data_IF_089881209984
#
_entry.id   IF_089881209984
#
_cell.length_a   1.000
_cell.length_b   1.000
_cell.length_c   1.000
_cell.angle_alpha   90.00
_cell.angle_beta   90.00
_cell.angle_gamma   90.00
#
_symmetry.space_group_name_H-M   'P 1'
#
loop_
_entity.id
_entity.type
_entity.pdbx_description
1 polymer ?
#
# COMPACT_ATOMS: atom_id res chain seq x y z
N UNK A 1 10.17 7.57 13.50
CA UNK A 1 10.23 8.87 13.86
C UNK A 1 9.08 9.67 12.36
N UNK A 2 7.86 10.84 13.07
CA UNK A 2 7.45 11.34 12.13
C UNK A 2 8.00 11.87 10.76
N UNK A 3 7.93 11.47 9.29
CA UNK A 3 8.29 12.16 8.27
C UNK A 3 7.75 13.40 8.11
N UNK A 4 8.44 14.25 7.62
CA UNK A 4 7.97 15.90 7.53
C UNK A 4 7.05 15.36 6.03
N UNK A 5 5.93 15.90 6.11
CA UNK A 5 5.05 15.77 5.41
C UNK A 5 5.25 16.91 3.45
N UNK A 6 6.46 17.67 3.47
CA UNK A 6 6.82 18.09 2.82
C UNK A 6 7.74 17.47 2.08
N UNK A 7 8.91 16.39 2.92
CA UNK A 7 9.84 15.25 2.23
C UNK A 7 8.85 14.11 1.81
N UNK A 8 7.34 13.68 2.69
CA UNK A 8 6.54 12.61 1.69
C UNK A 8 6.53 13.03 0.75
N UNK A 9 5.81 14.56 0.36
CA UNK A 9 5.33 14.71 -0.74
C UNK A 9 6.37 15.03 -2.30
N UNK A 10 7.92 14.78 -1.74
CA UNK A 10 8.51 15.33 -3.02
C UNK A 10 9.08 13.40 -3.32
N UNK A 11 8.72 12.25 -2.20
CA UNK A 11 8.83 11.22 -2.71
C UNK A 11 7.44 10.72 -3.72
N UNK A 12 6.24 11.19 -3.18
CA UNK A 12 5.04 11.00 -3.84
C UNK A 12 5.53 11.60 -5.23
N UNK A 13 5.73 12.78 -6.10
CA UNK A 13 5.95 12.81 -7.14
C UNK A 13 7.08 12.19 -7.74
N UNK A 14 7.98 12.05 -6.86
CA UNK A 14 9.48 11.37 -7.78
C UNK A 14 8.82 10.30 -8.80
N UNK A 15 7.66 9.40 -7.34
CA UNK A 15 7.55 8.31 -7.94
C UNK A 15 6.22 7.88 -9.22
N UNK A 16 5.28 9.62 -8.91
CA UNK A 16 4.06 9.45 -9.86
C UNK A 16 4.67 9.95 -11.41
N UNK A 17 5.45 10.64 -11.26
CA UNK A 17 5.84 11.13 -12.39
C UNK A 17 7.02 9.74 -13.46
N UNK A 18 7.56 9.11 -12.71
CA UNK A 18 8.15 8.06 -13.45
C UNK A 18 8.08 6.74 -13.09
N UNK A 19 6.53 6.45 -12.53
CA UNK A 19 6.56 4.78 -12.01
C UNK A 19 7.49 3.73 -12.53
N UNK A 20 7.66 3.59 -14.37
CA UNK A 20 8.14 2.63 -14.41
C UNK A 20 9.48 2.32 -14.33
N UNK A 21 10.06 3.23 -13.78
CA UNK A 21 11.56 3.15 -14.08
C UNK A 21 11.49 2.88 -12.09
N UNK A 22 10.71 3.30 -10.97
CA UNK A 22 10.86 2.39 -9.88
C UNK A 22 10.39 1.58 -9.65
N UNK A 23 9.34 0.90 -10.42
CA UNK A 23 8.32 -0.73 -10.45
C UNK A 23 8.20 -1.33 -11.70
N UNK A 24 9.94 -2.12 -11.74
CA UNK A 24 9.67 -2.34 -13.38
C UNK A 24 8.24 -3.60 -13.21
N UNK A 25 8.02 -4.11 -12.59
CA UNK A 25 6.57 -5.13 -12.33
C UNK A 25 5.42 -4.35 -13.09
N UNK A 26 5.23 -3.03 -12.94
CA UNK A 26 4.08 -2.45 -13.66
C UNK A 26 3.50 -2.59 -12.13
N UNK A 27 1.96 -1.66 -12.10
CA UNK A 27 0.97 -1.66 -11.29
C UNK A 27 0.34 -2.65 -11.81
N UNK A 28 -0.40 -2.85 -10.18
CA UNK A 28 -1.32 -4.54 -10.11
C UNK A 28 -2.71 -4.04 -10.27
N UNK A 29 -2.78 -4.65 -11.35
CA UNK A 29 -4.36 -4.54 -12.02
C UNK A 29 -5.07 -5.52 -10.85
N UNK A 30 -6.17 -5.18 -9.94
CA UNK A 30 -6.92 -5.22 -9.11
C UNK A 30 -8.51 -5.92 -9.19
N UNK A 31 -8.92 -6.87 -9.57
CA UNK A 31 -9.98 -7.25 -9.68
C UNK A 31 -10.99 -7.40 -8.88
N UNK A 32 -11.52 -6.59 -7.89
CA UNK A 32 -12.38 -6.12 -6.81
C UNK A 32 -13.66 -7.14 -7.19
N UNK A 33 -14.27 -7.19 -7.83
CA UNK A 33 -15.51 -7.89 -8.45
C UNK A 33 -15.60 -9.36 -8.42
N UNK A 34 -13.98 -9.89 -9.14
CA UNK A 34 -13.77 -11.16 -9.14
C UNK A 34 -13.57 -11.63 -7.46
N UNK A 35 -12.70 -10.41 -6.97
CA UNK A 35 -11.62 -11.14 -5.58
C UNK A 35 -13.22 -10.78 -4.70
N UNK A 36 -14.21 -10.11 -4.17
CA UNK A 36 -15.60 -10.62 -4.07
C UNK A 36 -16.42 -11.51 -3.91
N UNK A 37 -16.27 -11.59 -5.11
CA UNK A 37 -17.26 -12.92 -5.61
C UNK A 37 -17.07 -14.59 -5.08
N UNK A 38 -15.46 -14.44 -4.82
CA UNK A 38 -14.48 -15.53 -4.67
C UNK A 38 -14.33 -15.88 -3.44
N UNK A 39 -15.06 -14.83 -2.70
CA UNK A 39 -15.35 -14.78 -0.93
C UNK A 39 -13.63 -14.52 -0.30
N UNK A 40 -12.26 -14.47 -1.39
CA UNK A 40 -11.11 -14.32 -1.12
C UNK A 40 -11.33 -12.53 0.10
N UNK A 41 -12.06 -11.68 -0.69
CA UNK A 41 -11.90 -10.65 0.24
C UNK A 41 -12.63 -11.41 1.94
N UNK A 42 -13.77 -12.25 2.13
CA UNK A 42 -13.97 -12.73 2.88
C UNK A 42 -13.77 -13.40 4.28
N UNK A 43 -12.56 -14.24 3.57
CA UNK A 43 -11.87 -14.90 4.66
C UNK A 43 -10.20 -14.61 4.76
N UNK A 44 -10.23 -13.33 5.77
CA UNK A 44 -9.66 -13.40 6.76
C UNK A 44 -10.20 -13.52 8.44
N UNK A 45 -9.95 -14.60 9.19
CA UNK A 45 -10.30 -14.82 10.46
C UNK A 45 -9.95 -14.05 11.42
N UNK A 46 -10.77 -13.54 12.56
CA UNK A 46 -10.26 -12.75 13.71
C UNK A 46 -9.39 -13.58 14.61
N UNK A 47 -7.93 -14.03 14.04
CA UNK A 47 -7.23 -13.78 14.46
C UNK A 47 -6.55 -12.48 15.00
N UNK A 48 -6.44 -12.06 16.10
CA UNK A 48 -6.18 -11.26 16.98
C UNK A 48 -5.42 -9.91 16.82
N UNK A 49 -4.21 -10.71 16.24
CA UNK A 49 -3.02 -10.07 16.01
C UNK A 49 -3.17 -9.48 14.20
N UNK A 50 -3.69 -9.98 13.60
CA UNK A 50 -3.96 -9.16 12.21
C UNK A 50 -4.19 -7.92 11.67
N UNK A 51 -5.08 -7.01 13.09
CA UNK A 51 -5.70 -6.47 12.83
C UNK A 51 -4.78 -5.01 13.22
N UNK A 52 -3.11 -5.52 13.60
CA UNK A 52 -2.43 -4.57 13.87
C UNK A 52 -1.46 -3.50 13.30
N UNK A 53 -1.82 -3.91 11.87
CA UNK A 53 -1.09 -3.25 11.05
C UNK A 53 -1.44 -1.91 10.30
N UNK A 54 -3.11 -1.96 10.21
CA UNK A 54 -3.73 -1.07 10.25
C UNK A 54 -4.49 0.02 10.52
N UNK A 55 -4.19 -0.22 12.27
CA UNK A 55 -4.93 0.54 13.53
C UNK A 55 -3.50 1.78 13.94
N UNK A 56 -2.52 1.61 13.51
CA UNK A 56 -1.79 2.82 14.05
C UNK A 56 -1.06 3.86 12.69
N UNK A 57 -2.18 3.62 11.69
CA UNK A 57 -1.31 5.09 10.80
C UNK A 57 -1.89 6.42 11.29
N UNK A 58 -1.41 7.00 10.97
CA UNK A 58 -1.69 8.58 11.28
C UNK A 58 -2.10 8.58 9.33
N UNK A 59 -3.36 9.78 9.37
CA UNK A 59 -3.66 9.61 8.18
C UNK A 59 -3.54 11.00 7.73
N UNK A 60 -3.07 11.50 6.64
CA UNK A 60 -3.13 12.66 5.98
C UNK A 60 -3.82 13.14 4.80
N UNK A 61 -4.91 13.75 5.18
CA UNK A 61 -5.83 13.34 3.39
C UNK A 61 -5.64 15.45 3.13
N UNK A 62 -5.71 14.82 1.36
CA UNK A 62 -5.39 15.97 0.76
C UNK A 62 -6.52 15.82 -0.37
N UNK A 63 -6.78 17.03 -1.18
CA UNK A 63 -7.48 17.15 -2.32
C UNK A 63 -7.34 16.06 -3.32
N UNK A 64 -5.87 15.31 -3.62
CA UNK A 64 -5.51 15.08 -4.50
C UNK A 64 -5.10 13.89 -3.79
N UNK A 65 -5.19 12.98 -3.06
CA UNK A 65 -4.87 11.62 -2.06
C UNK A 65 -5.32 11.45 -0.68
N UNK A 66 -5.04 10.48 -0.16
CA UNK A 66 -4.57 9.71 0.97
C UNK A 66 -3.97 9.50 1.68
N UNK A 67 -2.74 9.68 2.74
CA UNK A 67 -1.63 9.32 2.80
C UNK A 67 -1.86 8.80 4.05
N UNK A 68 -1.61 7.41 4.17
CA UNK A 68 -1.35 6.79 5.37
C UNK A 68 0.12 6.48 5.88
N UNK A 69 0.35 7.14 7.19
CA UNK A 69 2.06 7.05 7.94
C UNK A 69 2.16 5.65 9.15
N UNK A 70 2.98 5.31 9.28
CA UNK A 70 3.39 4.58 10.14
C UNK A 70 4.83 4.07 10.10
N UNK A 71 5.19 3.58 11.39
CA UNK A 71 7.15 3.30 11.29
C UNK A 71 6.99 2.16 10.48
N UNK A 72 6.49 1.72 9.80
CA UNK A 72 6.87 0.02 8.59
C UNK A 72 6.62 1.07 7.09
N UNK A 73 5.71 1.50 6.92
CA UNK A 73 4.65 1.97 5.34
C UNK A 73 4.72 3.45 5.67
N UNK A 74 4.46 3.81 4.20
CA UNK A 74 4.02 4.97 4.08
C UNK A 74 3.23 4.49 2.42
N UNK A 75 2.00 5.50 2.64
CA UNK A 75 0.79 4.72 1.37
C UNK A 75 0.45 6.09 1.17
N UNK A 76 0.23 5.71 -0.38
CA UNK A 76 -0.62 6.85 -0.77
C UNK A 76 -1.44 6.33 -1.64
N UNK A 77 -2.88 6.57 -1.28
CA UNK A 77 -4.05 6.58 -2.04
C UNK A 77 -5.27 7.30 -2.93
N UNK A 78 -4.78 7.41 -3.90
CA UNK A 78 -4.99 8.29 -5.04
C UNK A 78 -6.44 8.50 -5.90
N UNK A 79 -7.44 8.40 -5.65
CA UNK A 79 -9.17 8.22 -6.23
C UNK A 79 -8.54 9.40 -7.59
N UNK A 80 -9.08 8.57 -8.74
CA UNK A 80 -9.45 9.32 -10.13
C UNK A 80 -10.23 8.61 -10.64
N UNK A 81 -10.38 9.15 -12.18
CA UNK A 81 -11.56 9.06 -12.85
C UNK A 81 -10.52 9.06 -14.07
N UNK A 82 -10.32 7.41 -15.05
CA UNK A 82 -10.07 7.26 -15.80
C UNK A 82 -11.21 6.71 -16.77
N UNK A 83 -11.15 6.87 -18.39
CA UNK A 83 -12.39 7.29 -18.79
C UNK A 83 -13.44 7.12 -18.43
N UNK A 84 -14.13 7.90 -17.49
CA UNK A 84 -15.32 8.19 -16.45
C UNK A 84 -15.36 7.27 -15.61
N UNK A 85 -14.18 6.10 -15.12
CA UNK A 85 -14.08 5.36 -14.22
C UNK A 85 -13.69 5.65 -13.47
N UNK A 86 -14.69 5.30 -11.79
CA UNK A 86 -13.90 5.57 -10.79
C UNK A 86 -12.81 4.39 -10.71
N UNK A 87 -11.26 4.84 -10.37
CA UNK A 87 -10.22 4.19 -10.34
C UNK A 87 -9.15 4.56 -8.99
N UNK A 88 -8.82 4.31 -8.17
CA UNK A 88 -8.12 4.15 -7.06
C UNK A 88 -6.58 3.43 -7.17
N UNK A 89 -5.79 3.94 -7.20
CA UNK A 89 -4.43 3.87 -7.41
C UNK A 89 -3.66 3.66 -6.27
N UNK A 90 -2.99 2.74 -5.61
CA UNK A 90 -2.30 2.67 -4.28
C UNK A 90 -1.01 2.55 -4.54
N UNK A 91 -0.20 2.92 -3.71
CA UNK A 91 0.91 3.15 -4.09
C UNK A 91 1.42 2.97 -2.29
N UNK A 92 2.53 1.65 -2.31
CA UNK A 92 2.85 1.38 -1.06
C UNK A 92 4.10 1.39 -1.12
N UNK A 93 5.26 1.69 0.23
CA UNK A 93 6.56 2.11 0.39
C UNK A 93 6.73 1.88 1.99
N UNK A 94 7.77 0.79 1.80
CA UNK A 94 8.40 0.87 3.62
C UNK A 94 9.15 1.98 3.53
N UNK A 95 8.70 2.66 5.17
CA UNK A 95 9.30 3.62 5.33
C UNK A 95 10.69 3.32 6.04
N UNK A 96 11.51 3.88 5.32
CA UNK A 96 13.07 3.89 6.08
C UNK A 96 13.53 5.08 6.14
N UNK A 97 14.71 4.98 7.01
CA UNK A 97 15.36 6.18 7.13
C UNK A 97 15.68 7.18 6.53
N UNK A 98 16.14 7.23 5.25
CA UNK A 98 16.53 7.47 3.88
C UNK A 98 15.16 8.25 2.92
N UNK A 99 14.29 7.51 3.56
CA UNK A 99 12.77 8.22 3.29
C UNK A 99 12.06 6.83 2.50
N UNK A 100 10.79 6.61 1.62
CA UNK A 100 9.68 6.24 1.59
C UNK A 100 10.49 5.12 0.39
N UNK A 101 10.47 3.78 0.31
CA UNK A 101 11.17 2.66 -0.61
C UNK A 101 9.77 2.20 -1.44
N UNK A 102 9.46 2.56 -2.78
CA UNK A 102 8.34 1.69 -3.17
C UNK A 102 8.60 0.63 -2.82
N UNK A 103 7.79 -0.22 -3.26
CA UNK A 103 7.64 -1.91 -2.91
C UNK A 103 6.43 -2.27 -3.72
N UNK A 104 5.25 -1.98 -4.20
CA UNK A 104 4.35 -2.16 -4.57
C UNK A 104 2.98 -1.08 -4.94
N UNK A 105 2.85 -0.88 -5.98
CA UNK A 105 1.41 -0.30 -6.92
C UNK A 105 0.38 -1.40 -6.84
N UNK A 106 -0.60 -0.74 -6.75
CA UNK A 106 -1.65 -1.51 -7.42
C UNK A 106 -3.34 -0.62 -7.41
N UNK A 107 -4.10 -0.73 -8.38
CA UNK A 107 -5.02 -0.31 -9.20
C UNK A 107 -5.99 -0.99 -8.72
N UNK A 108 -7.30 -0.33 -8.53
CA UNK A 108 -8.58 -1.07 -8.57
C UNK A 108 -9.68 0.22 -9.23
N UNK A 109 -10.55 -0.49 -10.18
CA UNK A 109 -11.64 0.22 -10.71
C UNK A 109 -12.94 -0.29 -10.80
N UNK A 110 -13.89 0.75 -10.89
CA UNK A 110 -15.42 -0.06 -11.14
C UNK A 110 -16.31 0.25 -10.16
N UNK A 111 -17.15 0.10 -9.97
CA UNK A 111 -18.50 0.18 -8.83
C UNK A 111 -17.69 -0.36 -7.72
N UNK A 112 -17.20 -1.31 -7.53
CA UNK A 112 -17.02 -2.38 -6.26
C UNK A 112 -15.56 -1.60 -5.65
N UNK A 113 -14.34 -0.28 -6.20
CA UNK A 113 -14.24 0.49 -6.40
C UNK A 113 -14.76 1.54 -4.83
N UNK A 114 -14.71 0.62 -3.83
CA UNK A 114 -15.69 1.24 -2.31
C UNK A 114 -14.15 1.26 -1.26
N UNK A 115 -13.86 2.03 -0.51
CA UNK A 115 -12.87 2.19 0.61
C UNK A 115 -12.42 0.92 1.25
N UNK A 116 -13.36 0.25 1.62
CA UNK A 116 -13.99 -1.30 2.35
C UNK A 116 -13.27 -2.06 1.96
N UNK A 117 -13.58 -2.17 0.45
CA UNK A 117 -12.92 -3.38 -0.24
C UNK A 117 -11.72 -3.19 -0.83
N UNK A 118 -10.85 -1.55 -0.83
CA UNK A 118 -9.80 -1.23 -1.39
C UNK A 118 -8.67 -1.49 -0.09
N UNK A 119 -9.42 -1.16 1.16
CA UNK A 119 -8.70 -1.26 2.46
C UNK A 119 -8.38 -3.12 2.64
N UNK A 120 -9.14 -3.99 2.53
CA UNK A 120 -8.49 -4.91 2.49
C UNK A 120 -7.95 -5.98 1.57
N UNK A 121 -7.54 -5.08 0.88
CA UNK A 121 -6.45 -5.61 -0.51
C UNK A 121 -5.47 -5.11 0.03
N UNK A 122 -5.39 -4.07 0.07
CA UNK A 122 -4.03 -2.97 1.14
C UNK A 122 -3.58 -3.55 2.23
N UNK A 123 -4.48 -4.27 2.93
CA UNK A 123 -4.32 -5.27 4.42
C UNK A 123 -3.56 -6.32 4.19
N UNK A 124 -3.99 -6.82 2.73
CA UNK A 124 -3.70 -8.63 2.36
C UNK A 124 -1.86 -7.86 1.87
N UNK A 125 -2.11 -6.63 1.30
CA UNK A 125 -0.26 -6.80 0.43
C UNK A 125 0.56 -5.99 1.53
N UNK A 126 0.04 -5.41 2.71
CA UNK A 126 1.11 -5.02 4.10
C UNK A 126 1.23 -6.29 4.47
N UNK A 127 0.80 -7.22 4.43
CA UNK A 127 0.80 -8.45 5.60
C UNK A 127 2.38 -9.51 4.98
N UNK A 128 1.86 -9.55 3.61
CA UNK A 128 2.67 -10.32 2.46
C UNK A 128 3.88 -9.61 2.45
N UNK A 129 3.81 -7.99 2.76
CA UNK A 129 5.48 -7.38 2.18
C UNK A 129 6.07 -7.50 3.77
N UNK A 130 5.47 -7.44 4.64
CA UNK A 130 5.88 -7.80 6.18
C UNK A 130 5.81 -9.19 6.42
N UNK A 131 6.05 -9.73 5.94
CA UNK A 131 6.14 -11.59 5.95
C UNK A 131 7.63 -11.62 5.56
N UNK A 132 7.77 -11.09 3.89
CA UNK A 132 8.93 -11.27 3.67
C UNK A 132 10.02 -10.24 4.21
N UNK A 133 9.81 -9.03 4.99
CA UNK A 133 11.07 -8.25 5.74
C UNK A 133 11.42 -8.83 6.63
N UNK A 134 10.37 -9.84 7.43
CA UNK A 134 10.51 -10.13 8.71
C UNK A 134 11.66 -11.87 8.30
N UNK A 135 11.33 -12.52 7.29
CA UNK A 135 12.00 -13.42 7.12
C UNK A 135 13.29 -12.86 6.39
N UNK A 136 13.45 -11.92 5.45
CA UNK A 136 14.45 -11.07 4.98
C UNK A 136 15.96 -10.77 5.95
N UNK A 137 14.99 -10.05 7.14
CA UNK A 137 15.99 -9.88 8.68
C UNK A 137 16.19 -11.04 9.57
N UNK A 138 15.68 -12.30 9.16
CA UNK A 138 16.03 -13.21 9.89
C UNK A 138 17.77 -13.70 8.90
N UNK A 139 17.28 -13.81 8.04
CA UNK A 139 18.19 -14.73 6.91
C UNK A 139 19.37 -13.51 7.13
N UNK A 140 19.35 -12.31 7.57
CA UNK A 140 20.42 -11.67 6.95
C UNK A 140 20.75 -11.90 8.56
N UNK A 141 20.47 -11.98 9.80
CA UNK A 141 20.77 -12.17 11.00
C UNK A 141 21.48 -13.59 11.15
N UNK A 142 21.17 -14.97 10.61
CA UNK A 142 22.03 -15.58 10.10
C UNK A 142 22.94 -15.55 9.38
N UNK A 143 23.35 -15.43 8.38
CA UNK A 143 24.54 -15.21 7.70
C UNK A 143 25.22 -14.14 8.75
N UNK A 144 25.73 -13.63 9.67
CA UNK A 144 26.42 -12.73 9.92
C UNK A 144 26.98 -13.77 10.86
N UNK A 145 26.82 -14.67 11.58
CA UNK A 145 27.14 -15.51 12.26
C UNK A 145 27.67 -16.99 11.85
#
# INVERSE_FOLDING_TARGET
MEQNPLFLEDFYKKYTNDLPSWLPEGVIDVDLALLHRLGILKHHTETKDHFSLTRYFHVSESLEKITLINEQFVIWIVPEKVDDVPTTYTLVCLNRPKGPQLELAFCTWGIYNSSRLVLRVLEKFLFEIQETEDLLTSLKKEARH
#
